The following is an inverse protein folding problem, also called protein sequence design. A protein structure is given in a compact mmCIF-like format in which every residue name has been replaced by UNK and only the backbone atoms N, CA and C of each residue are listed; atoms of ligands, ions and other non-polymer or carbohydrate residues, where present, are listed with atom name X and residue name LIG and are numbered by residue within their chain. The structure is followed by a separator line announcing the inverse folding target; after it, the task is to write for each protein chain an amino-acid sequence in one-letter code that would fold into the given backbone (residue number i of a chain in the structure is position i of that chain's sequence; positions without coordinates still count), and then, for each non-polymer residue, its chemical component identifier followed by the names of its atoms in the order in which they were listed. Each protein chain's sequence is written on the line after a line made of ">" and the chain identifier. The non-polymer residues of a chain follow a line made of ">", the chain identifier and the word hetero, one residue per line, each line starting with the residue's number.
data_IF_893445634210
#
_entry.id   IF_893445634210
#
_cell.length_a   1.000
_cell.length_b   1.000
_cell.length_c   1.000
_cell.angle_alpha   90.00
_cell.angle_beta   90.00
_cell.angle_gamma   90.00
#
_symmetry.space_group_name_H-M   'P 1'
#
loop_
_entity.id
_entity.type
_entity.pdbx_description
1 polymer ?
#
# COMPACT_ATOMS: atom_id res chain seq x y z
N UNK A 1 7.51 5.37 25.98
CA UNK A 1 6.50 4.30 25.66
C UNK A 1 7.18 2.72 25.15
N UNK A 2 6.04 1.69 25.00
CA UNK A 2 7.04 0.70 24.73
C UNK A 2 6.63 0.93 23.12
N UNK A 3 7.61 0.18 22.62
CA UNK A 3 7.40 0.39 20.70
C UNK A 3 6.56 -0.92 20.63
N UNK A 4 5.75 -0.60 20.29
CA UNK A 4 4.41 -1.44 19.91
C UNK A 4 5.10 -2.73 18.60
N UNK A 5 5.08 -3.58 18.68
CA UNK A 5 5.75 -4.53 17.78
C UNK A 5 4.94 -4.75 16.45
N UNK A 6 5.34 -3.92 15.56
CA UNK A 6 4.93 -3.87 14.22
C UNK A 6 5.53 -5.13 13.27
N UNK A 7 6.34 -5.83 13.27
CA UNK A 7 7.05 -7.17 12.86
C UNK A 7 5.75 -8.47 12.42
N UNK A 8 5.75 -8.82 11.60
CA UNK A 8 5.08 -10.05 11.67
C UNK A 8 5.63 -11.33 11.97
N UNK A 9 4.87 -12.43 12.22
CA UNK A 9 5.58 -13.36 12.22
C UNK A 9 6.34 -13.88 10.89
N UNK A 10 7.05 -14.94 10.58
CA UNK A 10 7.48 -15.33 9.56
C UNK A 10 6.79 -15.68 8.81
N UNK A 11 6.15 -15.83 7.92
CA UNK A 11 5.06 -16.12 6.59
C UNK A 11 5.76 -16.59 5.65
N UNK A 12 4.75 -17.68 5.39
CA UNK A 12 5.80 -18.96 3.86
C UNK A 12 4.73 -18.92 2.98
N UNK A 13 4.90 -19.13 1.99
CA UNK A 13 4.22 -19.79 0.83
C UNK A 13 4.81 -20.76 -0.29
N UNK A 14 4.49 -21.46 -0.79
CA UNK A 14 5.01 -21.82 -2.24
C UNK A 14 4.85 -21.96 -3.36
N UNK A 15 5.90 -21.01 -4.24
CA UNK A 15 5.72 -21.07 -5.35
C UNK A 15 4.61 -22.02 -6.54
N UNK A 16 4.79 -23.31 -6.46
CA UNK A 16 4.19 -24.22 -7.32
C UNK A 16 2.55 -24.02 -6.63
N UNK A 17 2.38 -24.09 -5.56
CA UNK A 17 1.38 -24.35 -4.69
C UNK A 17 0.50 -22.86 -4.04
N UNK A 18 -0.55 -22.50 -4.81
CA UNK A 18 -1.24 -21.18 -4.98
C UNK A 18 -2.76 -21.20 -4.10
N UNK A 19 -3.04 -22.50 -3.57
CA UNK A 19 -4.21 -23.36 -2.91
C UNK A 19 -5.15 -22.91 -3.41
N UNK A 20 -5.18 -21.98 -4.90
CA UNK A 20 -6.59 -21.58 -5.13
C UNK A 20 -7.07 -22.49 -6.36
N UNK A 21 -7.72 -23.06 -6.58
CA UNK A 21 -8.93 -23.65 -7.98
C UNK A 21 -9.30 -22.68 -8.86
N UNK A 22 -10.09 -22.10 -8.70
CA UNK A 22 -11.19 -21.62 -9.26
C UNK A 22 -11.06 -19.70 -9.10
N UNK A 23 -10.40 -19.12 -8.29
CA UNK A 23 -10.15 -17.66 -8.12
C UNK A 23 -8.73 -17.30 -8.30
N UNK A 24 -7.87 -16.61 -8.98
CA UNK A 24 -6.72 -16.11 -9.12
C UNK A 24 -6.13 -16.63 -10.49
N UNK A 25 -4.89 -15.78 -10.70
CA UNK A 25 -4.15 -15.70 -11.63
C UNK A 25 -3.48 -17.42 -11.80
N UNK A 26 -3.36 -17.93 -13.25
CA UNK A 26 -2.76 -19.15 -13.72
C UNK A 26 -0.80 -18.70 -13.24
N UNK A 27 -0.37 -19.21 -12.36
CA UNK A 27 1.05 -19.20 -12.81
C UNK A 27 1.85 -20.72 -12.64
N UNK A 28 1.08 -21.75 -13.52
CA UNK A 28 1.82 -22.71 -13.94
C UNK A 28 2.89 -22.63 -14.84
N UNK A 29 2.94 -21.38 -15.90
CA UNK A 29 4.35 -21.44 -16.48
C UNK A 29 4.84 -20.58 -16.12
N UNK A 30 5.27 -20.28 -14.77
CA UNK A 30 6.28 -19.32 -14.02
C UNK A 30 7.57 -20.15 -13.66
N UNK A 31 8.73 -19.69 -14.43
CA UNK A 31 10.02 -20.63 -14.08
C UNK A 31 10.84 -20.30 -12.42
N UNK A 32 9.91 -21.51 -11.99
CA UNK A 32 10.34 -21.28 -10.45
C UNK A 32 11.63 -21.30 -9.79
N UNK A 33 12.70 -22.01 -10.88
CA UNK A 33 14.18 -21.95 -10.73
C UNK A 33 14.85 -20.18 -10.89
N UNK A 34 14.29 -20.13 -12.07
CA UNK A 34 14.59 -18.58 -11.92
C UNK A 34 13.67 -17.57 -10.99
N UNK A 35 13.10 -17.74 -10.16
CA UNK A 35 12.26 -16.50 -9.79
C UNK A 35 12.89 -17.46 -7.99
N UNK A 36 13.24 -18.53 -7.44
CA UNK A 36 14.24 -18.80 -6.18
C UNK A 36 15.40 -17.79 -6.48
N UNK A 37 16.05 -18.67 -7.78
CA UNK A 37 17.64 -17.88 -7.39
C UNK A 37 17.43 -15.77 -7.93
N UNK A 38 16.11 -15.28 -8.16
CA UNK A 38 15.87 -14.22 -8.70
C UNK A 38 15.53 -13.84 -6.87
N UNK A 39 14.89 -14.09 -5.94
CA UNK A 39 14.90 -13.86 -4.87
C UNK A 39 16.14 -13.94 -4.00
N UNK A 40 17.11 -15.11 -4.13
CA UNK A 40 18.56 -15.18 -3.26
C UNK A 40 19.18 -14.15 -4.15
N UNK A 41 19.16 -13.51 -4.84
CA UNK A 41 20.19 -12.83 -5.40
C UNK A 41 20.56 -11.52 -4.65
N UNK A 42 22.60 -11.32 -4.51
CA UNK A 42 22.93 -10.45 -3.97
C UNK A 42 22.34 -9.06 -4.14
N UNK A 43 21.09 -8.57 -5.12
CA UNK A 43 21.02 -7.61 -5.25
C UNK A 43 19.70 -7.39 -4.50
N UNK A 44 18.73 -8.46 -4.68
CA UNK A 44 17.73 -8.33 -3.84
C UNK A 44 17.77 -8.61 -2.39
N UNK A 45 19.10 -9.52 -1.63
CA UNK A 45 19.33 -9.67 -0.54
C UNK A 45 20.20 -7.98 -0.17
N UNK A 46 20.40 -7.29 -0.66
CA UNK A 46 21.48 -5.90 -0.69
C UNK A 46 20.00 -5.07 0.12
N UNK A 47 18.82 -4.93 -0.50
CA UNK A 47 17.65 -4.65 -0.87
C UNK A 47 16.91 -4.96 0.54
N UNK A 48 16.78 -6.11 0.59
CA UNK A 48 16.35 -6.16 2.47
C UNK A 48 16.88 -6.04 3.67
N UNK A 49 18.64 -6.30 3.64
CA UNK A 49 19.83 -5.75 4.46
C UNK A 49 20.11 -4.42 4.53
N UNK A 50 19.68 -3.15 3.49
CA UNK A 50 19.39 -2.09 3.45
C UNK A 50 17.75 -1.36 4.12
N UNK A 51 17.13 -2.24 4.46
CA UNK A 51 15.84 -1.74 4.55
C UNK A 51 14.92 -0.92 3.17
N UNK A 52 15.23 -1.12 1.91
CA UNK A 52 14.88 -0.62 0.33
C UNK A 52 14.24 -1.63 -0.19
N UNK A 53 13.66 -3.21 0.48
CA UNK A 53 13.31 -3.42 0.13
C UNK A 53 11.52 -3.22 0.42
N UNK A 54 10.80 -2.17 -0.02
CA UNK A 54 9.57 -1.43 0.77
C UNK A 54 8.36 -1.93 0.19
N UNK A 55 7.19 -2.00 0.21
CA UNK A 55 5.45 -2.67 -0.50
C UNK A 55 4.98 -1.21 0.37
N UNK A 56 3.75 -1.34 -0.33
CA UNK A 56 2.45 -0.25 -0.14
C UNK A 56 1.46 -0.77 0.35
N UNK A 57 0.16 -0.12 0.66
CA UNK A 57 -1.00 -0.85 0.54
C UNK A 57 -1.31 0.01 -0.22
N UNK A 58 -2.10 -1.37 -0.76
CA UNK A 58 -2.71 -2.14 -2.46
C UNK A 58 -1.52 -2.00 -3.84
N UNK A 59 -1.49 -2.19 -4.73
CA UNK A 59 -1.01 -2.24 -6.08
C UNK A 59 -1.43 -1.70 -6.83
N UNK A 60 -2.16 -0.47 -6.40
CA UNK A 60 -2.69 0.77 -7.51
C UNK A 60 -1.53 1.63 -7.14
N UNK A 61 -0.26 1.88 -6.56
CA UNK A 61 0.69 2.83 -6.97
C UNK A 61 1.52 2.78 -7.49
N UNK A 62 1.78 1.06 -7.46
CA UNK A 62 2.98 0.25 -8.60
C UNK A 62 2.28 0.56 -9.81
N UNK A 63 0.81 0.35 -10.24
CA UNK A 63 -0.27 0.01 -11.42
C UNK A 63 0.08 1.26 -11.89
N UNK A 64 -0.07 2.63 -11.23
CA UNK A 64 -0.17 3.78 -11.72
C UNK A 64 1.75 4.57 -12.24
N UNK A 65 2.63 4.18 -11.03
CA UNK A 65 3.88 4.78 -11.52
C UNK A 65 4.74 4.12 -11.69
N UNK A 66 4.58 3.05 -11.60
CA UNK A 66 5.40 1.62 -12.28
C UNK A 66 6.21 1.02 -11.10
N UNK A 67 6.69 -0.38 -11.30
CA UNK A 67 7.15 -1.20 -10.06
C UNK A 67 8.09 -0.91 -8.95
N UNK A 68 8.97 0.61 -9.36
CA UNK A 68 9.30 2.05 -8.51
C UNK A 68 9.13 2.65 -8.70
N UNK A 69 7.61 2.97 -8.01
CA UNK A 69 7.15 4.63 -7.92
C UNK A 69 8.02 5.60 -7.14
N UNK A 70 8.03 6.84 -7.47
CA UNK A 70 8.87 8.18 -6.65
C UNK A 70 8.33 8.40 -5.40
N UNK A 71 8.72 8.71 -4.67
CA UNK A 71 8.55 9.48 -3.25
C UNK A 71 7.23 10.37 -3.53
N UNK A 72 7.56 10.94 -4.53
CA UNK A 72 6.11 11.98 -4.64
C UNK A 72 5.59 12.26 -5.70
N UNK A 73 4.59 12.83 -6.24
CA UNK A 73 3.69 13.07 -7.71
C UNK A 73 3.00 13.91 -7.76
N UNK A 74 2.42 15.04 -8.43
CA UNK A 74 2.04 16.30 -8.61
C UNK A 74 0.70 15.93 -9.36
N UNK A 75 -0.34 16.04 -7.81
CA UNK A 75 -1.82 15.89 -8.45
C UNK A 75 -2.91 17.02 -8.33
N UNK A 76 -3.26 17.51 -9.66
CA UNK A 76 -4.13 18.73 -9.78
C UNK A 76 -3.27 20.31 -8.93
N UNK A 77 -1.62 19.92 -9.52
CA UNK A 77 -0.55 20.96 -8.57
C UNK A 77 -0.32 20.88 -7.48
N UNK A 78 -0.80 20.21 -6.70
CA UNK A 78 -0.50 19.55 -5.41
C UNK A 78 0.26 18.38 -5.57
N UNK A 79 1.63 18.52 -4.26
CA UNK A 79 2.34 17.65 -4.48
C UNK A 79 1.92 16.46 -3.31
N UNK A 80 1.52 14.94 -3.72
CA UNK A 80 1.15 14.07 -2.79
C UNK A 80 2.26 13.26 -2.65
N UNK A 81 2.82 12.54 -1.68
CA UNK A 81 3.56 11.64 -0.51
C UNK A 81 3.32 9.99 -1.18
N UNK A 82 4.02 9.56 -1.88
CA UNK A 82 3.46 8.08 -2.06
C UNK A 82 4.52 7.22 -0.81
N UNK A 83 3.18 7.54 0.24
CA UNK A 83 4.24 6.48 1.19
C UNK A 83 3.87 5.16 1.16
N UNK A 84 5.16 4.67 1.73
CA UNK A 84 5.20 2.93 1.97
C UNK A 84 4.31 2.80 3.10
N UNK A 85 4.01 1.36 2.96
CA UNK A 85 2.72 0.79 4.26
C UNK A 85 4.29 0.02 5.01
N UNK A 86 4.88 -0.64 4.93
CA UNK A 86 6.12 -1.67 5.45
C UNK A 86 7.22 -1.60 4.89
N UNK A 87 8.03 -2.50 5.01
CA UNK A 87 9.25 -3.22 4.32
C UNK A 87 9.47 -4.59 5.35
N UNK A 88 10.04 -5.19 3.75
CA UNK A 88 10.90 -6.24 4.58
C UNK A 88 11.88 -6.61 4.74
N UNK A 89 11.75 -7.57 5.98
CA UNK A 89 13.17 -7.30 6.71
C UNK A 89 13.61 -8.97 6.94
N UNK A 90 12.97 -9.87 6.47
CA UNK A 90 13.73 -11.49 6.06
C UNK A 90 12.95 -11.56 4.54
N UNK A 91 13.63 -12.19 3.90
CA UNK A 91 13.22 -12.97 3.12
C UNK A 91 14.35 -13.98 2.26
N UNK A 92 13.83 -15.26 2.10
CA UNK A 92 14.48 -16.11 1.34
C UNK A 92 13.57 -16.89 0.70
N UNK A 93 13.94 -17.72 -0.46
CA UNK A 93 13.82 -18.72 -1.27
C UNK A 93 14.49 -20.12 -1.26
N UNK A 94 13.81 -21.26 -1.00
CA UNK A 94 14.77 -22.18 -0.92
C UNK A 94 14.04 -23.35 -2.41
N UNK A 95 14.93 -23.85 -2.98
CA UNK A 95 15.09 -25.13 -3.96
C UNK A 95 13.64 -26.06 -4.02
N UNK A 96 12.75 -25.79 -3.11
CA UNK A 96 11.33 -26.46 -3.39
C UNK A 96 10.26 -25.60 -3.60
N UNK A 97 10.77 -24.58 -4.01
CA UNK A 97 10.09 -23.33 -4.06
C UNK A 97 9.32 -22.79 -2.95
N UNK A 98 9.56 -23.52 -1.57
CA UNK A 98 8.59 -22.21 -0.55
C UNK A 98 9.88 -20.85 -0.53
N UNK A 99 9.30 -19.92 -0.14
CA UNK A 99 9.47 -18.40 0.10
C UNK A 99 9.15 -18.18 1.42
N UNK A 100 10.21 -17.84 2.15
CA UNK A 100 9.58 -17.31 3.62
C UNK A 100 10.04 -15.77 3.72
N UNK A 101 9.50 -15.02 4.43
CA UNK A 101 9.35 -13.52 4.13
C UNK A 101 8.60 -13.23 6.35
N UNK A 102 9.29 -12.09 6.14
CA UNK A 102 9.21 -11.15 7.02
C UNK A 102 9.16 -9.34 6.67
N UNK A 103 7.84 -9.12 7.50
CA UNK A 103 7.45 -7.45 7.05
C UNK A 103 7.27 -7.13 8.35
N UNK A 104 7.91 -5.66 8.49
CA UNK A 104 7.61 -4.57 9.15
C UNK A 104 7.01 -3.29 9.39
N UNK A 105 5.79 -3.34 10.00
CA UNK A 105 4.82 -1.82 9.51
C UNK A 105 5.33 -0.98 9.94
N UNK A 106 5.41 0.09 8.56
CA UNK A 106 6.09 1.49 8.96
C UNK A 106 4.87 2.18 10.40
N UNK A 107 4.98 3.83 10.79
CA UNK A 107 4.58 3.95 11.81
C UNK A 107 3.87 5.19 10.98
N UNK A 108 3.13 4.85 9.95
CA UNK A 108 2.68 6.31 9.20
C UNK A 108 1.15 5.53 9.35
N UNK A 109 0.25 6.27 8.29
CA UNK A 109 -1.33 5.90 8.12
C UNK A 109 -1.04 4.54 7.16
N UNK A 110 -0.58 4.42 6.24
CA UNK A 110 -0.78 3.43 5.01
C UNK A 110 -0.51 2.02 5.91
N UNK A 111 0.70 2.39 7.09
CA UNK A 111 1.21 1.17 7.84
C UNK A 111 0.58 1.24 8.87
N UNK A 112 -0.53 1.82 9.56
CA UNK A 112 -1.47 1.34 10.77
C UNK A 112 -2.76 0.94 9.76
N UNK A 113 -2.90 1.10 8.99
CA UNK A 113 -4.15 0.63 7.67
C UNK A 113 -3.91 -1.14 7.67
N UNK A 114 -2.89 -1.37 7.27
CA UNK A 114 -2.26 -2.11 6.43
C UNK A 114 -2.17 -3.17 7.84
N UNK A 115 -1.41 -2.52 9.15
CA UNK A 115 -1.02 -3.84 10.60
C UNK A 115 -2.52 -4.04 11.22
N UNK A 116 -3.82 -3.10 11.00
CA UNK A 116 -4.81 -3.79 11.31
C UNK A 116 -5.48 -4.45 10.60
N UNK A 117 -5.76 -4.55 9.53
CA UNK A 117 -6.31 -5.66 8.29
C UNK A 117 -5.09 -6.48 8.41
N UNK A 118 -4.04 -6.64 8.71
CA UNK A 118 -3.10 -7.88 9.17
C UNK A 118 -3.81 -8.66 10.30
N UNK A 119 -4.33 -7.59 11.31
CA UNK A 119 -4.41 -8.15 12.59
C UNK A 119 -5.88 -9.11 12.75
N UNK A 120 -6.82 -8.18 11.69
CA UNK A 120 -8.31 -8.46 11.84
C UNK A 120 -8.14 -9.62 10.49
N UNK A 121 -7.32 -10.09 9.64
CA UNK A 121 -7.03 -11.36 8.77
C UNK A 121 -7.73 -11.04 7.66
N UNK A 122 -8.02 -9.38 7.02
CA UNK A 122 -8.35 -8.73 6.10
C UNK A 122 -7.78 -8.46 4.96
N UNK A 123 -6.48 -9.20 5.01
CA UNK A 123 -5.73 -9.21 3.81
C UNK A 123 -4.59 -9.70 4.08
N UNK A 124 -3.27 -9.58 2.83
CA UNK A 124 -2.08 -10.57 3.26
C UNK A 124 -1.49 -9.89 1.80
N UNK A 125 0.10 -10.56 1.81
CA UNK A 125 1.03 -9.67 0.85
C UNK A 125 1.11 -10.37 -0.14
N UNK A 126 1.37 -9.70 -1.35
CA UNK A 126 1.46 -10.15 -2.63
C UNK A 126 2.45 -9.26 -3.11
N UNK A 127 3.78 -10.55 -4.12
CA UNK A 127 4.66 -10.37 -4.91
C UNK A 127 4.33 -8.91 -6.08
N UNK A 128 5.50 -7.94 -6.19
CA UNK A 128 5.23 -7.19 -7.34
C UNK A 128 6.71 -7.82 -8.01
N UNK A 129 6.51 -8.37 -9.52
CA UNK A 129 7.35 -9.03 -10.44
C UNK A 129 7.62 -8.94 -11.54
N UNK A 130 8.76 -8.15 -12.17
CA UNK A 130 8.63 -8.13 -13.55
C UNK A 130 8.98 -9.66 -14.39
N UNK A 131 8.13 -9.93 -15.24
CA UNK A 131 8.34 -11.41 -16.15
C UNK A 131 8.49 -10.95 -17.42
N UNK A 132 9.52 -11.40 -18.17
CA UNK A 132 9.85 -11.79 -19.92
C UNK A 132 8.75 -12.86 -20.12
N UNK A 133 8.30 -12.60 -20.87
CA UNK A 133 7.38 -14.37 -21.87
C UNK A 133 8.66 -14.59 -22.70
N UNK A 134 8.99 -15.95 -22.55
CA UNK A 134 9.74 -16.44 -23.23
C UNK A 134 9.16 -17.86 -23.82
N UNK A 135 8.45 -17.91 -25.27
CA UNK A 135 7.88 -19.11 -25.71
C UNK A 135 6.79 -19.49 -24.68
N UNK A 136 6.28 -18.84 -24.37
CA UNK A 136 4.61 -19.14 -23.18
C UNK A 136 5.32 -18.98 -21.74
N UNK A 137 7.12 -19.16 -21.51
CA UNK A 137 7.13 -19.38 -20.23
C UNK A 137 7.30 -18.26 -19.27
N UNK A 138 6.65 -17.72 -18.55
CA UNK A 138 7.24 -16.01 -17.67
C UNK A 138 8.71 -16.40 -16.85
N UNK A 139 9.46 -15.62 -17.50
CA UNK A 139 10.85 -15.62 -16.85
C UNK A 139 11.12 -14.46 -16.16
N UNK A 140 10.88 -14.57 -14.34
CA UNK A 140 10.94 -13.21 -13.64
C UNK A 140 12.62 -12.82 -14.23
N UNK A 141 12.58 -10.99 -14.09
CA UNK A 141 12.90 -10.14 -14.65
C UNK A 141 13.66 -9.49 -13.14
N UNK A 142 12.55 -8.79 -12.40
CA UNK A 142 12.83 -7.96 -11.66
C UNK A 142 11.32 -8.87 -10.30
N UNK A 143 12.53 -8.46 -8.80
CA UNK A 143 11.51 -8.67 -7.84
C UNK A 143 11.60 -7.19 -6.88
N UNK A 144 10.31 -6.62 -6.81
CA UNK A 144 10.52 -5.54 -6.24
C UNK A 144 9.83 -5.58 -4.78
N UNK A 145 9.39 -6.23 -3.82
CA UNK A 145 8.95 -7.21 -2.90
C UNK A 145 7.12 -7.33 -2.38
N UNK A 146 6.88 -7.43 -1.86
CA UNK A 146 5.53 -7.22 -1.58
C UNK A 146 4.60 -6.16 -1.31
N UNK A 147 3.14 -6.07 -1.62
CA UNK A 147 2.37 -5.04 -1.67
C UNK A 147 0.83 -5.83 -0.74
N UNK A 148 0.89 -4.95 0.32
CA UNK A 148 -0.54 -5.38 0.88
C UNK A 148 -1.71 -5.25 0.17
N UNK A 149 -2.53 -6.30 0.51
CA UNK A 149 -3.70 -6.45 -0.45
C UNK A 149 -4.80 -6.97 0.69
N UNK A 150 -5.96 -6.70 -0.14
CA UNK A 150 -6.87 -7.31 0.67
C UNK A 150 -7.27 -8.80 0.37
N UNK A 151 -6.78 -9.31 -0.81
CA UNK A 151 -7.15 -10.98 -1.38
C UNK A 151 -5.57 -11.17 -2.60
N UNK A 152 -4.33 -11.79 -1.84
CA UNK A 152 -3.44 -12.05 -2.70
C UNK A 152 -3.58 -13.82 -2.73
N UNK A 153 -2.61 -13.81 -4.17
CA UNK A 153 -2.48 -15.13 -4.70
C UNK A 153 -1.90 -16.32 -3.99
N UNK A 154 -0.99 -16.26 -3.58
CA UNK A 154 -0.97 -17.14 -2.60
C UNK A 154 -1.80 -17.25 -1.38
N UNK A 155 -2.58 -18.33 -1.03
CA UNK A 155 -3.81 -18.74 0.06
C UNK A 155 -2.31 -18.71 1.65
N UNK A 156 -1.84 -18.65 1.71
CA UNK A 156 -1.02 -19.15 3.12
C UNK A 156 0.07 -17.44 3.46
N UNK A 157 -0.15 -16.86 2.17
CA UNK A 157 0.98 -15.52 2.09
C UNK A 157 -0.09 -14.35 2.91
N UNK A 158 -0.67 -14.49 3.96
CA UNK A 158 -2.08 -13.70 4.30
C UNK A 158 -1.44 -13.95 6.01
N UNK A 159 -1.07 -14.51 6.68
CA UNK A 159 -0.87 -14.53 8.19
C UNK A 159 -2.14 -15.38 8.87
N UNK A 160 -2.99 -15.48 8.32
CA UNK A 160 -4.24 -16.60 8.76
C UNK A 160 -5.75 -15.49 8.28
N UNK A 161 -5.31 -14.61 7.17
CA UNK A 161 -6.56 -14.48 6.37
C UNK A 161 -6.85 -14.51 5.15
N UNK A 162 -7.53 -14.10 3.86
CA UNK A 162 -7.69 -14.51 2.67
C UNK A 162 -7.88 -13.37 1.21
N UNK A 163 -7.75 -13.70 -0.11
CA UNK A 163 -6.92 -13.35 -0.76
C UNK A 163 -7.87 -13.07 -2.52
N UNK A 164 -6.90 -12.19 -3.05
CA UNK A 164 -6.60 -11.89 -4.68
C UNK A 164 -5.76 -11.75 -5.56
N UNK A 165 -6.02 -11.82 -6.66
CA UNK A 165 -4.90 -11.70 -7.53
C UNK A 165 -5.32 -10.90 -9.48
N UNK A 166 -4.44 -10.07 -9.59
CA UNK A 166 -4.56 -9.52 -10.85
C UNK A 166 -2.59 -9.19 -11.98
N UNK A 167 -3.81 -9.10 -12.88
CA UNK A 167 -2.75 -9.05 -14.15
C UNK A 167 -2.39 -7.72 -14.39
N UNK A 168 -1.57 -6.61 -14.22
CA UNK A 168 -1.25 -5.61 -15.21
C UNK A 168 -0.28 -5.79 -16.29
N UNK A 169 -0.72 -4.83 -17.66
CA UNK A 169 -0.01 -4.85 -18.70
C UNK A 169 0.16 -3.48 -18.83
N UNK A 170 0.80 -2.73 -18.53
CA UNK A 170 1.69 -1.85 -19.14
C UNK A 170 2.13 -1.25 -20.80
N UNK A 171 1.55 -0.81 -21.59
CA UNK A 171 2.57 -1.00 -22.95
C UNK A 171 4.06 -0.18 -22.31
N UNK A 172 4.66 -1.56 -22.24
CA UNK A 172 6.46 -1.64 -22.26
C UNK A 172 7.11 -1.96 -23.25
N UNK A 173 8.34 -1.33 -23.97
CA UNK A 173 8.86 -2.24 -25.15
C UNK A 173 8.74 -3.97 -25.06
N UNK A 174 8.41 -4.25 -26.48
CA UNK A 174 7.62 -5.29 -26.81
C UNK A 174 8.74 -6.26 -26.01
N UNK A 175 7.93 -7.32 -24.82
CA UNK A 175 8.51 -8.18 -24.07
C UNK A 175 8.48 -8.33 -22.39
N UNK A 176 8.26 -7.47 -22.39
CA UNK A 176 8.24 -7.14 -20.42
C UNK A 176 7.21 -7.08 -20.08
N UNK A 177 6.59 -8.08 -19.16
CA UNK A 177 5.46 -8.05 -18.25
C UNK A 177 5.41 -7.93 -17.15
N UNK A 178 4.97 -6.69 -16.85
CA UNK A 178 4.69 -6.31 -14.95
C UNK A 178 3.23 -7.18 -14.58
N UNK A 179 3.47 -8.09 -13.54
CA UNK A 179 2.36 -8.94 -13.06
C UNK A 179 2.43 -8.26 -11.38
N UNK A 180 1.23 -7.93 -11.01
CA UNK A 180 0.67 -8.18 -9.91
C UNK A 180 -0.02 -8.99 -9.32
N UNK A 181 0.24 -9.76 -8.40
CA UNK A 181 -0.57 -10.38 -7.58
C UNK A 181 -1.68 -10.42 -7.16
N UNK A 182 -2.36 -9.63 -7.71
CA UNK A 182 -3.68 -9.44 -7.22
C UNK A 182 -5.16 -8.80 -8.50
N UNK A 183 -6.40 -9.50 -8.07
CA UNK A 183 -7.29 -9.68 -9.00
C UNK A 183 -8.31 -8.83 -9.55
N UNK A 184 -7.41 -7.42 -10.16
CA UNK A 184 -8.10 -6.78 -11.22
C UNK A 184 -7.15 -6.62 -12.39
N UNK A 185 -8.05 -7.43 -13.05
CA UNK A 185 -7.24 -7.50 -14.70
C UNK A 185 -7.61 -6.53 -15.36
N UNK A 186 -7.35 -5.01 -15.37
CA UNK A 186 -7.45 -4.01 -16.09
C UNK A 186 -7.53 -4.46 -17.75
N UNK A 187 -6.94 -5.59 -18.29
CA UNK A 187 -6.70 -5.52 -19.12
C UNK A 187 -7.97 -6.27 -20.28
N UNK A 188 -9.15 -6.82 -19.13
CA UNK A 188 -10.18 -7.35 -19.40
C UNK A 188 -11.34 -6.31 -19.30
N UNK A 189 -10.89 -4.98 -19.03
CA UNK A 189 -11.80 -3.97 -19.12
C UNK A 189 -12.17 -3.18 -20.47
N UNK A 190 -13.28 -3.14 -20.77
CA UNK A 190 -13.36 -2.32 -22.33
C UNK A 190 -12.37 -0.58 -22.15
N UNK A 191 -12.56 -0.19 -23.19
CA UNK A 191 -11.94 1.42 -22.77
C UNK A 191 -13.18 2.39 -22.12
N UNK A 192 -14.89 2.05 -22.35
CA UNK A 192 -15.59 2.36 -21.96
C UNK A 192 -15.39 2.29 -20.20
N UNK A 193 -15.05 1.12 -19.64
CA UNK A 193 -14.92 0.75 -18.25
C UNK A 193 -13.91 1.48 -18.21
N UNK A 194 -12.34 1.51 -18.30
CA UNK A 194 -11.19 2.49 -17.71
C UNK A 194 -11.70 3.67 -17.74
N UNK A 195 -12.43 4.24 -18.55
CA UNK A 195 -12.58 5.76 -18.78
C UNK A 195 -13.94 5.92 -17.34
N UNK A 196 -14.58 5.38 -17.10
CA UNK A 196 -15.83 5.18 -16.32
C UNK A 196 -14.96 4.52 -14.63
N UNK A 197 -13.90 3.90 -14.62
CA UNK A 197 -13.03 3.86 -13.38
C UNK A 197 -12.22 4.62 -13.12
N UNK A 198 -11.23 5.84 -14.07
CA UNK A 198 -10.83 6.93 -14.14
C UNK A 198 -11.42 8.19 -13.82
N UNK A 199 -13.20 8.24 -14.05
CA UNK A 199 -13.69 9.22 -13.44
C UNK A 199 -14.44 8.73 -12.35
N UNK A 200 -14.55 7.69 -11.73
CA UNK A 200 -15.03 7.46 -10.60
C UNK A 200 -13.73 8.00 -9.14
N UNK A 201 -12.72 7.17 -9.65
CA UNK A 201 -11.58 8.09 -9.16
C UNK A 201 -11.44 9.40 -8.93
N UNK A 202 -11.55 9.92 -9.98
CA UNK A 202 -11.26 11.52 -10.03
C UNK A 202 -12.41 11.83 -9.03
N UNK A 203 -14.02 11.31 -9.05
CA UNK A 203 -14.53 11.62 -8.15
C UNK A 203 -14.28 11.62 -6.74
N UNK A 204 -13.96 10.08 -6.74
CA UNK A 204 -13.38 9.88 -5.08
C UNK A 204 -12.34 10.90 -4.60
N UNK A 205 -11.75 11.37 -5.20
CA UNK A 205 -10.22 12.12 -4.95
C UNK A 205 -10.94 13.46 -4.53
N UNK A 206 -11.87 13.75 -5.50
CA UNK A 206 -12.79 15.68 -4.99
C UNK A 206 -13.51 15.15 -3.94
N UNK A 207 -13.69 14.40 -3.77
CA UNK A 207 -15.04 14.13 -2.65
C UNK A 207 -13.77 13.96 -1.27
N UNK A 208 -13.01 13.23 -1.18
CA UNK A 208 -11.56 13.52 -0.34
C UNK A 208 -11.41 15.11 -0.10
N UNK A 209 -10.94 15.85 -1.35
CA UNK A 209 -10.29 16.83 -0.78
C UNK A 209 -11.66 17.95 -0.82
N UNK A 210 -12.48 17.75 -0.46
CA UNK A 210 -13.86 18.39 -0.06
C UNK A 210 -14.13 18.35 0.96
N UNK A 211 -14.22 16.98 1.53
CA UNK A 211 -13.79 16.41 2.95
C UNK A 211 -12.87 17.27 3.55
N UNK A 212 -11.30 16.98 3.15
CA UNK A 212 -10.43 17.90 3.99
C UNK A 212 -10.65 19.41 4.21
N UNK A 213 -10.90 19.59 3.08
CA UNK A 213 -11.33 21.23 3.17
C UNK A 213 -12.71 21.83 4.35
N UNK A 214 -13.22 21.03 4.17
CA UNK A 214 -14.31 21.30 5.26
C UNK A 214 -13.89 20.88 6.72
N UNK A 215 -13.04 19.92 7.28
CA UNK A 215 -12.42 19.77 8.35
C UNK A 215 -11.66 20.78 8.89
N UNK A 216 -10.66 21.24 7.76
CA UNK A 216 -9.83 22.17 7.90
C UNK A 216 -10.29 23.71 8.47
N UNK A 217 -11.68 23.76 7.66
CA UNK A 217 -12.34 24.66 8.15
C UNK A 217 -13.29 25.01 9.48
N UNK A 218 -13.82 24.29 9.98
CA UNK A 218 -13.95 23.40 11.10
C UNK A 218 -12.73 23.38 12.09
N UNK A 219 -12.27 22.92 12.05
CA UNK A 219 -11.00 23.13 12.89
C UNK A 219 -10.70 24.70 12.92
N UNK A 220 -10.83 25.49 11.83
CA UNK A 220 -10.40 26.76 11.58
C UNK A 220 -11.64 28.01 12.90
N UNK A 221 -13.37 27.16 12.50
CA UNK A 221 -13.89 27.54 12.96
C UNK A 221 -13.73 27.34 14.80
N UNK A 222 -13.72 26.11 15.20
CA UNK A 222 -13.26 25.72 16.75
C UNK A 222 -12.56 26.61 17.08
N UNK A 223 -11.18 26.87 16.54
CA UNK A 223 -10.01 27.52 16.88
C UNK A 223 -10.45 29.21 16.92
N UNK A 224 -11.76 29.49 16.28
CA UNK A 224 -11.99 30.85 16.62
C UNK A 224 -12.93 30.96 17.59
N UNK A 225 -13.94 29.60 17.75
CA UNK A 225 -14.73 29.82 19.32
C UNK A 225 -13.75 29.75 20.37
N UNK A 226 -13.35 29.59 20.13
CA UNK A 226 -11.94 28.92 21.58
C UNK A 226 -11.44 30.90 21.74
N UNK A 227 -11.00 30.60 20.80
CA UNK A 227 -10.71 32.64 20.83
C UNK A 227 -11.54 33.93 21.56
N UNK A 228 -12.52 33.26 20.82
CA UNK A 228 -13.74 34.27 21.59
C UNK A 228 -14.17 34.16 22.69
N UNK A 229 -14.27 32.82 22.89
CA UNK A 229 -14.49 32.39 24.92
C UNK A 229 -13.64 32.97 25.59
N UNK A 230 -12.27 33.43 25.16
CA UNK A 230 -11.43 33.55 26.29
C UNK A 230 -11.41 35.35 25.76
N UNK A 231 -11.76 35.52 25.03
CA UNK A 231 -11.95 37.33 24.82
C UNK A 231 -13.53 37.90 25.78
N UNK A 232 -14.05 36.74 25.44
CA UNK A 232 -15.40 37.41 26.40
C UNK A 232 -14.91 36.82 28.20
N UNK A 233 -14.13 35.95 28.61
CA UNK A 233 -13.86 35.81 29.87
C UNK A 233 -12.85 36.79 30.22
N UNK A 234 -12.13 37.68 29.51
CA UNK A 234 -11.71 38.74 29.54
C UNK A 234 -11.94 40.02 29.94
N UNK A 235 -12.84 39.85 29.43
CA UNK A 235 -13.95 41.40 29.11
C UNK A 235 -15.04 41.24 30.52
N UNK A 236 -15.44 40.37 30.67
CA UNK A 236 -16.38 39.78 31.98
C UNK A 236 -15.30 40.28 32.96
N UNK A 237 -13.80 39.57 33.06
CA UNK A 237 -12.82 40.32 34.05
C UNK A 237 -12.59 41.63 34.34
N UNK A 238 -13.10 42.31 33.46
CA UNK A 238 -12.37 43.75 33.40
C UNK A 238 -13.38 44.23 33.82
N UNK A 239 -14.78 43.98 33.53
CA UNK A 239 -15.72 44.85 33.76
C UNK A 239 -16.09 44.20 35.44
N UNK A 240 -15.88 43.20 35.94
CA UNK A 240 -15.94 43.10 37.38
C UNK A 240 -14.92 43.96 37.87
N UNK A 241 -13.96 44.39 37.65
CA UNK A 241 -12.50 45.11 37.90
C UNK A 241 -12.93 46.42 38.28
N UNK A 242 -13.53 46.65 37.14
CA UNK A 242 -14.20 48.14 36.79
C UNK A 242 -15.72 48.79 38.08
N UNK A 243 -16.00 47.67 38.01
CA UNK A 243 -17.81 47.92 38.97
C UNK A 243 -16.85 47.62 40.25
N UNK A 244 -15.79 47.22 40.65
CA UNK A 244 -15.42 47.10 42.06
C UNK A 244 -14.09 48.29 42.30
N UNK A 245 -13.73 49.14 41.24
CA UNK A 245 -12.96 50.42 41.46
C UNK A 245 -14.35 51.69 41.78
N UNK A 246 -15.58 51.69 41.39
CA UNK A 246 -16.40 52.20 41.75
C UNK A 246 -17.27 52.40 42.56
N UNK A 247 -17.20 51.10 43.33
CA UNK A 247 -17.75 50.98 44.76
C UNK A 247 -17.26 51.47 45.94
N UNK A 248 -15.46 51.86 45.83
CA UNK A 248 -14.52 52.46 46.36
C UNK A 248 -14.60 53.87 46.47
#
# INVERSE_FOLDING_TARGET
>A
MASKNRKTKVLSYNLYDRCRKFTGVDRSNVDVDAMVNLINSDHVQEMVATNSLQGFYGHQIRQRYGMVPPETVIIKGKVVYLSRAFKTIELRASKDGTVEHREEFYDNEPGEIALQDYKAQAGGFSTSVNYKNVGGRLIPTGFFGFDFVAQPNYASNVGDGQLFDGLFVPEEPEGVVSCFDSATDISQLSQPEIIIAQLLEDQILQTYDNINSQLHLLTELGNAQGLVGELSEKFDKQKRLQQLREER
#
